data_IF_659909529502
#
_entry.id   IF_659909529502
#
_cell.length_a   1.000
_cell.length_b   1.000
_cell.length_c   1.000
_cell.angle_alpha   90.00
_cell.angle_beta   90.00
_cell.angle_gamma   90.00
#
_symmetry.space_group_name_H-M   'P 1'
#
loop_
_entity.id
_entity.type
_entity.pdbx_description
1 polymer ?
#
# COMPACT_ATOMS: atom_id res chain seq x y z
N UNK A 1 22.45 -3.32 8.08
CA UNK A 1 20.85 -3.76 7.85
C UNK A 1 20.73 -4.68 8.83
N UNK A 2 19.54 -4.41 9.14
CA UNK A 2 18.95 -5.39 10.40
C UNK A 2 18.35 -6.45 9.07
N UNK A 3 19.20 -8.02 9.62
CA UNK A 3 18.84 -9.10 9.00
C UNK A 3 17.61 -9.73 9.77
N UNK A 4 16.20 -10.01 8.83
CA UNK A 4 14.94 -10.54 9.27
C UNK A 4 14.80 -11.28 8.50
N UNK A 5 14.12 -12.66 9.19
CA UNK A 5 14.11 -13.90 8.73
C UNK A 5 12.53 -14.10 8.44
N UNK A 6 11.96 -14.49 7.55
CA UNK A 6 10.54 -14.42 7.18
C UNK A 6 10.06 -16.12 6.71
N UNK A 7 9.07 -16.57 6.89
CA UNK A 7 8.84 -17.96 6.56
C UNK A 7 7.88 -17.39 5.41
N UNK A 8 7.88 -17.65 4.25
CA UNK A 8 6.60 -17.58 3.55
C UNK A 8 6.31 -18.87 2.66
N UNK A 9 5.06 -19.32 2.90
CA UNK A 9 4.59 -20.20 1.75
C UNK A 9 5.28 -20.25 0.12
N UNK A 10 4.97 -21.68 -0.06
CA UNK A 10 6.37 -22.35 -1.43
C UNK A 10 5.39 -21.52 -2.57
N UNK A 11 4.05 -21.49 -2.46
CA UNK A 11 3.19 -21.15 -3.60
C UNK A 11 3.83 -19.42 -4.28
N UNK A 12 4.00 -18.73 -2.82
CA UNK A 12 4.36 -17.30 -3.18
C UNK A 12 5.98 -17.31 -3.85
N UNK A 13 6.88 -18.05 -3.07
CA UNK A 13 8.74 -18.07 -3.68
C UNK A 13 8.43 -18.46 -5.14
N UNK A 14 7.53 -19.18 -5.45
CA UNK A 14 7.46 -19.57 -7.40
C UNK A 14 7.09 -18.49 -8.18
N UNK A 15 5.88 -17.60 -7.36
CA UNK A 15 5.40 -16.62 -7.96
C UNK A 15 6.69 -15.41 -8.18
N UNK A 16 7.41 -14.91 -6.76
CA UNK A 16 8.91 -14.08 -6.77
C UNK A 16 9.67 -14.77 -8.00
N UNK A 17 10.10 -16.08 -8.09
CA UNK A 17 11.05 -16.46 -8.91
C UNK A 17 10.55 -16.04 -10.48
N UNK A 18 9.02 -16.53 -10.64
CA UNK A 18 8.88 -16.03 -11.85
C UNK A 18 8.59 -14.24 -12.54
N UNK A 19 8.53 -13.62 -11.49
CA UNK A 19 8.47 -11.98 -11.71
C UNK A 19 10.03 -12.07 -12.15
N UNK A 20 10.85 -12.56 -11.07
CA UNK A 20 12.23 -12.58 -11.63
C UNK A 20 12.70 -12.83 -13.05
N UNK A 21 12.41 -14.20 -13.33
CA UNK A 21 12.64 -14.97 -14.07
C UNK A 21 11.90 -13.79 -15.93
N UNK A 22 11.07 -12.92 -15.24
CA UNK A 22 9.92 -12.26 -16.25
C UNK A 22 11.19 -10.67 -16.44
N UNK A 23 12.32 -10.66 -15.49
CA UNK A 23 13.13 -9.21 -15.85
C UNK A 23 12.05 -8.06 -15.21
N UNK A 24 11.32 -8.47 -14.42
CA UNK A 24 10.28 -7.23 -13.46
C UNK A 24 11.37 -6.79 -12.00
N UNK A 25 11.86 -7.85 -11.92
CA UNK A 25 13.29 -7.80 -10.50
C UNK A 25 14.62 -7.75 -11.25
N UNK A 26 15.43 -7.46 -10.92
CA UNK A 26 16.75 -7.79 -11.08
C UNK A 26 17.68 -9.19 -10.69
N UNK A 27 16.74 -9.25 -8.88
CA UNK A 27 16.92 -10.29 -8.04
C UNK A 27 16.30 -10.76 -7.16
N UNK A 28 16.18 -11.59 -6.80
CA UNK A 28 14.85 -11.74 -5.10
C UNK A 28 15.07 -10.93 -4.11
N UNK A 29 15.90 -10.44 -3.34
CA UNK A 29 16.14 -9.76 -3.08
C UNK A 29 15.61 -8.23 -2.45
N UNK A 30 16.03 -7.98 -4.11
CA UNK A 30 14.86 -6.32 -4.36
C UNK A 30 13.86 -6.70 -4.80
N UNK A 31 13.25 -7.75 -5.23
CA UNK A 31 11.83 -8.34 -5.67
C UNK A 31 11.17 -8.13 -4.05
N UNK A 32 11.38 -8.96 -3.09
CA UNK A 32 11.33 -9.28 -1.89
C UNK A 32 11.11 -7.33 -0.98
N UNK A 33 12.25 -6.91 -0.83
CA UNK A 33 12.16 -5.73 -0.72
C UNK A 33 10.93 -4.42 -0.97
N UNK A 34 11.35 -4.92 -2.20
CA UNK A 34 9.56 -3.53 -3.46
C UNK A 34 8.74 -4.14 -3.11
N UNK A 35 8.26 -6.08 -2.87
CA UNK A 35 6.65 -6.15 -2.92
C UNK A 35 6.82 -5.69 -1.21
N UNK A 36 7.61 -5.88 -0.24
CA UNK A 36 7.69 -5.65 1.04
C UNK A 36 6.95 -4.01 1.33
N UNK A 37 7.84 -3.23 0.56
CA UNK A 37 7.97 -1.95 0.75
C UNK A 37 6.97 -1.39 0.04
N UNK A 38 5.94 -1.87 -1.06
CA UNK A 38 4.76 -1.27 -1.44
C UNK A 38 3.40 -1.98 -0.67
N UNK A 39 3.54 -3.29 -0.02
CA UNK A 39 2.67 -3.82 0.89
C UNK A 39 2.64 -3.02 2.26
N UNK A 40 3.27 -2.53 2.61
CA UNK A 40 3.08 -2.13 3.83
C UNK A 40 2.84 -0.48 3.74
N UNK A 41 2.91 0.42 2.35
CA UNK A 41 2.56 1.31 1.90
C UNK A 41 0.93 0.82 1.57
N UNK A 42 0.55 0.11 0.56
CA UNK A 42 -0.42 -0.27 0.92
C UNK A 42 -1.98 -0.48 1.84
N UNK A 43 -1.35 -1.43 2.68
CA UNK A 43 -1.51 -1.52 4.46
C UNK A 43 -1.43 -0.51 4.99
N UNK A 44 -0.85 0.99 5.00
CA UNK A 44 -1.07 2.01 5.86
C UNK A 44 -2.15 2.94 5.12
N UNK A 45 -1.91 3.04 4.08
CA UNK A 45 -3.06 3.99 2.95
C UNK A 45 -4.65 3.05 3.20
N UNK A 46 -4.55 2.00 2.96
CA UNK A 46 -5.92 1.09 2.89
C UNK A 46 -6.40 0.81 3.95
N UNK A 47 -5.78 0.89 5.12
CA UNK A 47 -5.80 0.70 6.90
C UNK A 47 -7.49 1.76 6.82
N UNK A 48 -7.93 0.82 7.53
CA UNK A 48 -8.91 1.70 8.59
C UNK A 48 -8.41 2.88 8.59
N UNK A 49 -8.52 3.99 8.00
CA UNK A 49 -8.45 5.43 8.15
C UNK A 49 -8.83 5.40 9.89
N UNK A 50 -7.87 5.94 10.39
CA UNK A 50 -7.49 6.11 11.71
C UNK A 50 -9.09 7.51 11.90
N UNK A 51 -9.57 7.69 12.70
CA UNK A 51 -10.46 8.54 13.30
C UNK A 51 -9.98 9.93 13.12
N UNK A 52 -8.31 10.12 13.53
CA UNK A 52 -7.65 11.12 12.84
C UNK A 52 -7.69 11.51 11.46
N UNK A 53 -7.45 10.53 10.42
CA UNK A 53 -7.47 11.05 9.36
C UNK A 53 -8.72 11.48 8.59
N UNK A 54 -9.60 10.80 8.95
CA UNK A 54 -11.23 11.21 8.61
C UNK A 54 -11.86 12.85 8.41
N UNK A 55 -10.77 13.40 9.65
CA UNK A 55 -11.03 14.75 10.10
C UNK A 55 -10.58 16.11 9.26
N UNK A 56 -9.59 15.19 8.17
CA UNK A 56 -9.07 16.58 7.45
C UNK A 56 -9.99 16.25 6.18
N UNK A 57 -10.84 15.40 5.96
CA UNK A 57 -11.75 15.23 4.69
C UNK A 57 -13.20 15.87 4.80
N UNK A 58 -13.86 15.58 6.12
CA UNK A 58 -14.62 15.93 6.63
C UNK A 58 -14.73 17.93 6.83
N UNK A 59 -14.03 18.52 6.79
CA UNK A 59 -13.83 20.11 6.97
C UNK A 59 -13.71 20.83 5.61
N UNK A 60 -13.77 19.82 4.61
CA UNK A 60 -13.31 21.11 3.45
C UNK A 60 -14.64 20.75 2.38
N UNK A 61 -15.92 20.10 2.81
CA UNK A 61 -16.70 20.05 1.52
C UNK A 61 -18.07 19.31 2.45
N UNK A 62 -18.92 20.63 2.64
CA UNK A 62 -20.61 21.08 2.60
C UNK A 62 -21.12 22.07 3.39
N UNK A 63 -21.83 22.36 2.78
CA UNK A 63 -22.84 23.76 3.76
C UNK A 63 -22.10 24.98 4.02
N UNK A 64 -22.43 26.32 3.56
CA UNK A 64 -24.06 27.27 2.99
C UNK A 64 -23.20 27.65 2.50
N UNK A 65 -23.98 28.60 1.61
CA UNK A 65 -25.35 29.43 1.30
C UNK A 65 -25.75 29.64 0.47
N UNK A 66 -27.15 29.11 0.56
CA UNK A 66 -28.29 29.70 -0.52
C UNK A 66 -28.11 31.33 -0.84
N UNK A 67 -28.62 30.78 -2.36
CA UNK A 67 -29.53 31.92 -2.95
C UNK A 67 -30.31 31.06 -3.91
N UNK A 68 -31.75 30.58 -3.56
CA UNK A 68 -32.46 30.45 -4.67
C UNK A 68 -32.94 31.29 -5.14
N UNK A 69 -32.59 31.82 -6.91
CA UNK A 69 -33.47 33.03 -7.51
C UNK A 69 -34.31 32.09 -8.37
N UNK A 70 -35.73 32.59 -8.48
CA UNK A 70 -36.22 32.01 -9.54
C UNK A 70 -36.24 32.32 -10.80
#
# INVERSE_FOLDING_TARGET
MPKVEITVPEHLEMQIVQLVEQGEFVNRDEAIEDLLSTGIRAYKTSGPMSDEDRAYEDDGMMGHEDEYVF
#
